data_IF_392441023613
#
_entry.id   IF_392441023613
#
_cell.length_a   1.000
_cell.length_b   1.000
_cell.length_c   1.000
_cell.angle_alpha   90.00
_cell.angle_beta   90.00
_cell.angle_gamma   90.00
#
_symmetry.space_group_name_H-M   'P 1'
#
loop_
_entity.id
_entity.type
_entity.pdbx_description
1 polymer ?
#
# COMPACT_ATOMS: atom_id res chain seq x y z
N UNK A 1 12.29 8.88 28.26
CA UNK A 1 12.88 8.48 26.57
C UNK A 1 11.78 7.52 26.36
N UNK A 2 10.83 7.20 25.25
CA UNK A 2 10.44 6.59 24.67
C UNK A 2 11.10 5.23 23.52
N UNK A 3 10.51 3.89 23.90
CA UNK A 3 11.08 2.31 23.43
C UNK A 3 11.50 2.97 21.98
N UNK A 4 10.75 3.55 21.32
CA UNK A 4 10.71 3.54 19.49
C UNK A 4 12.25 4.78 19.80
N UNK A 5 12.69 5.25 20.10
CA UNK A 5 13.44 6.33 20.46
C UNK A 5 14.79 6.02 20.58
N UNK A 6 15.09 4.47 21.86
CA UNK A 6 15.91 3.98 22.47
C UNK A 6 16.38 2.67 21.14
N UNK A 7 15.24 2.18 20.61
CA UNK A 7 15.50 1.33 19.60
C UNK A 7 16.43 2.11 18.08
N UNK A 8 16.29 3.50 18.03
CA UNK A 8 16.62 3.71 16.47
C UNK A 8 18.30 4.52 17.20
N UNK A 9 18.86 4.06 18.76
CA UNK A 9 19.46 4.88 19.35
C UNK A 9 20.53 3.77 19.35
N UNK A 10 20.44 2.07 19.72
CA UNK A 10 20.85 1.15 19.59
C UNK A 10 21.21 0.69 18.48
N UNK A 11 20.65 1.06 17.45
CA UNK A 11 20.70 0.69 15.80
C UNK A 11 21.93 1.37 15.29
N UNK A 12 22.09 2.48 16.14
CA UNK A 12 23.02 3.33 15.24
C UNK A 12 24.63 3.71 16.19
N UNK A 13 24.35 3.35 17.38
CA UNK A 13 25.58 3.28 18.04
C UNK A 13 25.54 2.44 19.40
N UNK A 14 25.79 0.73 19.31
CA UNK A 14 25.37 0.00 20.41
C UNK A 14 26.35 0.04 21.79
N UNK A 15 27.22 0.51 21.08
CA UNK A 15 28.87 1.07 22.07
C UNK A 15 28.66 1.98 23.04
N UNK A 16 28.23 3.29 21.88
CA UNK A 16 28.38 4.19 22.90
C UNK A 16 26.51 4.76 23.40
N UNK A 17 26.65 4.23 25.00
CA UNK A 17 24.99 4.77 25.09
C UNK A 17 25.21 5.49 26.11
N UNK A 18 24.49 6.51 25.88
CA UNK A 18 23.77 7.58 26.67
C UNK A 18 23.83 7.44 28.11
N UNK A 19 24.23 8.23 29.18
CA UNK A 19 23.66 7.60 30.52
C UNK A 19 21.95 7.58 30.61
N UNK A 20 21.27 8.54 29.77
CA UNK A 20 19.77 8.54 29.99
C UNK A 20 19.52 7.13 29.65
N UNK A 21 20.08 6.31 28.09
CA UNK A 21 19.67 5.01 27.79
C UNK A 21 19.87 4.03 28.76
N UNK A 22 20.61 4.11 29.54
CA UNK A 22 21.44 2.87 30.39
C UNK A 22 20.34 3.00 31.26
N UNK A 23 19.73 4.27 31.89
CA UNK A 23 18.67 4.05 32.81
C UNK A 23 17.62 3.56 32.58
N UNK A 24 17.01 4.09 31.04
CA UNK A 24 15.95 3.59 30.82
C UNK A 24 15.65 2.07 30.72
N UNK A 25 17.05 1.21 30.21
CA UNK A 25 17.03 -0.16 30.16
C UNK A 25 17.26 -0.68 31.28
N UNK A 26 17.87 -0.06 32.08
CA UNK A 26 17.67 -0.75 33.78
C UNK A 26 15.68 -0.35 34.20
N UNK A 27 15.10 0.14 33.59
CA UNK A 27 13.48 0.56 34.21
C UNK A 27 12.72 -0.56 33.15
N UNK A 28 13.08 -0.83 32.04
CA UNK A 28 12.23 -1.43 30.81
C UNK A 28 12.75 -3.23 30.25
N UNK A 29 12.18 -4.16 30.87
CA UNK A 29 12.54 -5.50 30.54
C UNK A 29 12.96 -5.92 29.15
N UNK A 30 11.69 -4.87 28.63
CA UNK A 30 11.48 -5.38 27.21
C UNK A 30 12.82 -4.73 26.13
N UNK A 31 12.98 -3.63 26.45
CA UNK A 31 14.83 -3.52 26.28
C UNK A 31 15.68 -3.73 26.20
N UNK A 32 15.60 -4.09 27.51
CA UNK A 32 16.74 -5.10 28.31
C UNK A 32 17.29 -6.46 27.24
N UNK A 33 15.81 -7.15 27.16
CA UNK A 33 15.76 -8.68 26.65
C UNK A 33 16.39 -8.28 24.81
N UNK A 34 15.45 -7.49 24.09
CA UNK A 34 16.03 -6.88 22.62
C UNK A 34 17.48 -6.40 22.81
N UNK A 35 18.39 -6.08 23.79
CA UNK A 35 19.64 -5.30 23.84
C UNK A 35 20.60 -6.81 24.28
N UNK A 36 20.46 -7.42 24.79
CA UNK A 36 20.54 -8.68 25.35
C UNK A 36 20.43 -10.04 24.14
N UNK A 37 19.90 -9.80 23.23
CA UNK A 37 19.56 -10.42 21.93
C UNK A 37 20.63 -10.42 21.21
N UNK A 38 20.67 -8.81 21.35
CA UNK A 38 22.05 -8.16 19.48
C UNK A 38 22.99 -8.25 20.28
N UNK A 39 23.64 -8.49 21.41
CA UNK A 39 24.57 -9.29 21.66
C UNK A 39 25.01 -10.20 21.54
N UNK A 40 24.28 -11.25 21.84
CA UNK A 40 24.01 -12.52 21.78
C UNK A 40 24.21 -12.76 20.21
N UNK A 41 23.82 -11.79 18.91
CA UNK A 41 23.86 -12.37 18.06
C UNK A 41 25.28 -11.63 17.42
N UNK A 42 26.09 -10.81 17.88
CA UNK A 42 27.36 -10.03 17.89
C UNK A 42 27.98 -10.99 18.18
N UNK A 43 27.87 -11.93 19.45
CA UNK A 43 29.32 -12.77 19.68
C UNK A 43 28.81 -13.68 18.99
N UNK A 44 28.14 -14.38 18.70
CA UNK A 44 27.83 -15.76 17.71
C UNK A 44 28.54 -15.14 15.97
N UNK A 45 28.45 -13.93 16.00
CA UNK A 45 28.90 -13.50 14.60
C UNK A 45 30.39 -13.03 14.41
N UNK A 46 31.17 -12.71 15.96
CA UNK A 46 32.31 -12.55 15.68
C UNK A 46 33.54 -13.99 16.44
N UNK A 47 32.39 -14.62 17.14
CA UNK A 47 33.01 -16.28 17.19
C UNK A 47 33.08 -16.72 15.92
N UNK A 48 32.79 -16.81 15.01
CA UNK A 48 32.59 -17.38 13.44
C UNK A 48 33.66 -17.37 13.05
N UNK A 49 34.08 -18.55 12.89
CA UNK A 49 35.38 -18.27 11.55
C UNK A 49 34.65 -18.04 10.23
N UNK A 50 35.15 -16.89 9.63
CA UNK A 50 34.47 -16.67 8.40
C UNK A 50 34.66 -17.56 7.09
N UNK A 51 34.24 -18.85 7.60
CA UNK A 51 33.98 -19.77 6.20
C UNK A 51 33.63 -18.90 5.18
N UNK A 52 34.33 -18.87 3.75
CA UNK A 52 34.10 -18.17 2.72
C UNK A 52 32.39 -19.36 2.11
N UNK A 53 31.12 -18.35 1.97
CA UNK A 53 30.04 -19.05 1.69
C UNK A 53 30.38 -19.11 0.04
N UNK A 54 30.24 -20.45 0.14
CA UNK A 54 29.95 -20.68 -1.73
C UNK A 54 29.12 -20.35 -2.17
N UNK A 55 29.78 -19.78 -3.20
CA UNK A 55 28.87 -18.61 -4.30
C UNK A 55 27.17 -19.60 -4.34
N UNK A 56 27.19 -21.27 -4.39
CA UNK A 56 25.80 -21.77 -4.80
C UNK A 56 25.09 -21.60 -3.85
N UNK A 57 25.69 -21.02 -2.49
CA UNK A 57 24.89 -21.33 -1.19
C UNK A 57 24.20 -19.29 -0.94
N UNK A 58 25.08 -19.20 -1.83
CA UNK A 58 24.95 -17.06 -1.39
C UNK A 58 23.60 -17.02 -2.52
N UNK A 59 23.61 -17.86 -3.69
CA UNK A 59 22.62 -17.80 -5.04
C UNK A 59 21.53 -18.46 -4.15
N UNK A 60 21.48 -19.65 -3.78
CA UNK A 60 20.15 -20.09 -3.05
C UNK A 60 18.94 -19.35 -2.19
N UNK A 61 20.30 -18.82 -1.08
CA UNK A 61 19.81 -17.47 0.07
C UNK A 61 19.09 -16.52 -0.75
N UNK A 62 20.06 -16.06 -1.86
CA UNK A 62 19.29 -14.92 -2.55
C UNK A 62 17.75 -15.69 -3.66
N UNK A 63 17.76 -16.38 -3.51
CA UNK A 63 16.81 -16.68 -4.99
C UNK A 63 15.54 -16.84 -3.26
N UNK A 64 16.19 -17.52 -2.29
CA UNK A 64 14.75 -17.76 -1.75
C UNK A 64 14.46 -16.74 -0.76
N UNK A 65 14.81 -15.23 -0.76
CA UNK A 65 15.14 -14.46 -0.02
C UNK A 65 13.79 -13.81 -0.76
N UNK A 66 14.35 -13.83 -2.15
CA UNK A 66 13.43 -13.11 -3.50
C UNK A 66 11.78 -13.57 -3.12
N UNK A 67 11.84 -14.94 -3.29
CA UNK A 67 10.66 -15.55 -3.60
C UNK A 67 9.51 -15.24 -1.95
N UNK A 68 10.45 -15.41 -0.79
CA UNK A 68 9.91 -14.68 0.40
C UNK A 68 9.78 -13.72 0.30
N UNK A 69 10.42 -12.62 -0.64
CA UNK A 69 9.76 -11.01 -0.25
C UNK A 69 8.77 -10.70 -1.16
N UNK A 70 8.90 -12.16 -2.61
CA UNK A 70 7.79 -11.69 -3.15
C UNK A 70 6.73 -11.95 -2.47
N UNK A 71 6.86 -13.24 -1.82
CA UNK A 71 5.47 -14.22 -1.28
C UNK A 71 5.18 -12.55 -0.07
N UNK A 72 5.93 -12.32 0.84
CA UNK A 72 5.67 -11.59 1.44
C UNK A 72 4.94 -10.41 1.24
N UNK A 73 5.44 -9.69 0.06
CA UNK A 73 4.85 -8.48 -0.88
C UNK A 73 3.61 -8.58 -0.94
N UNK A 74 2.85 -9.52 -1.45
CA UNK A 74 1.92 -9.80 -2.14
C UNK A 74 0.75 -10.36 -0.68
N UNK A 75 0.09 -8.91 0.17
CA UNK A 75 -1.01 -9.29 0.85
C UNK A 75 -2.16 -10.12 0.57
N UNK A 76 -2.08 -11.27 0.75
CA UNK A 76 -3.27 -12.16 0.42
C UNK A 76 -4.95 -11.45 0.28
N UNK A 77 -4.62 -11.19 1.31
CA UNK A 77 -5.99 -10.26 1.84
C UNK A 77 -6.53 -9.08 0.96
N UNK A 78 -5.46 -8.45 0.75
CA UNK A 78 -5.30 -7.44 -0.17
C UNK A 78 -5.68 -7.46 -1.62
N UNK A 79 -5.33 -8.93 -2.24
CA UNK A 79 -5.58 -8.75 -3.15
C UNK A 79 -6.98 -9.25 -3.95
N UNK A 80 -8.08 -9.88 -2.10
CA UNK A 80 -9.49 -9.99 -2.49
C UNK A 80 -9.94 -8.92 -2.24
N UNK A 81 -9.89 -7.92 -1.53
CA UNK A 81 -10.71 -6.52 -1.02
C UNK A 81 -10.62 -5.94 -1.80
N UNK A 82 -9.42 -5.60 -3.17
CA UNK A 82 -9.14 -4.68 -4.14
C UNK A 82 -10.12 -5.45 -5.41
N UNK A 83 -9.56 -7.03 -5.40
CA UNK A 83 -9.97 -7.45 -6.81
C UNK A 83 -11.59 -7.95 -6.60
N UNK A 84 -12.15 -7.51 -5.24
CA UNK A 84 -13.83 -7.55 -5.46
C UNK A 84 -14.35 -5.87 -5.43
N UNK A 85 -13.86 -4.71 -5.01
CA UNK A 85 -13.65 -3.32 -5.15
C UNK A 85 -13.45 -3.20 -6.65
N UNK A 86 -12.65 -3.66 -7.51
CA UNK A 86 -12.33 -3.45 -8.81
C UNK A 86 -13.73 -4.54 -9.92
N UNK A 87 -14.07 -5.55 -9.07
CA UNK A 87 -15.41 -6.63 -9.37
C UNK A 87 -16.54 -5.62 -9.49
N UNK A 88 -16.89 -4.74 -8.11
CA UNK A 88 -17.83 -4.08 -8.44
C UNK A 88 -17.64 -2.91 -8.96
N UNK A 89 -16.15 -2.55 -8.92
CA UNK A 89 -16.43 -1.21 -10.08
C UNK A 89 -16.83 -1.84 -11.43
N UNK A 90 -16.38 -3.05 -11.82
CA UNK A 90 -15.93 -3.57 -13.14
C UNK A 90 -17.99 -3.54 -13.24
N UNK A 91 -18.58 -3.87 -12.65
CA UNK A 91 -20.07 -4.37 -12.56
C UNK A 91 -20.48 -3.15 -12.19
N UNK A 92 -20.36 -2.36 -11.54
CA UNK A 92 -21.24 -0.98 -11.61
C UNK A 92 -20.85 -0.14 -12.92
N UNK A 93 -19.80 -0.39 -13.88
CA UNK A 93 -19.67 1.14 -15.06
C UNK A 93 -20.78 0.22 -16.05
N UNK A 94 -20.50 -1.21 -16.63
CA UNK A 94 -22.03 -1.48 -17.58
C UNK A 94 -23.28 -0.31 -16.86
N UNK A 95 -23.76 -0.93 -15.86
CA UNK A 95 -24.87 -0.52 -15.54
C UNK A 95 -24.84 1.05 -15.03
N UNK A 96 -23.93 1.85 -14.59
CA UNK A 96 -23.98 3.51 -14.78
C UNK A 96 -24.31 3.58 -16.77
N UNK A 97 -23.37 2.68 -17.86
CA UNK A 97 -23.33 3.26 -19.16
C UNK A 97 -24.89 2.53 -19.23
N UNK A 98 -25.50 1.67 -19.27
CA UNK A 98 -26.76 1.04 -19.42
C UNK A 98 -28.20 2.12 -18.84
N UNK A 99 -27.78 2.97 -17.53
CA UNK A 99 -28.84 3.99 -16.84
C UNK A 99 -28.57 5.11 -17.94
N UNK A 100 -27.34 5.39 -17.94
CA UNK A 100 -26.82 6.88 -19.12
C UNK A 100 -27.46 6.59 -20.26
N UNK A 101 -27.49 5.64 -21.01
CA UNK A 101 -27.97 5.61 -22.21
C UNK A 101 -29.58 5.64 -22.12
N UNK A 102 -30.03 4.78 -20.95
CA UNK A 102 -31.97 4.88 -21.07
C UNK A 102 -32.24 6.27 -20.69
N UNK A 103 -31.54 7.33 -19.91
CA UNK A 103 -31.72 8.35 -19.71
C UNK A 103 -31.99 9.57 -20.75
N UNK A 104 -30.02 9.14 -21.77
CA UNK A 104 -30.60 9.72 -23.11
C UNK A 104 -31.53 9.49 -23.92
N UNK A 105 -31.95 8.58 -23.77
CA UNK A 105 -33.05 7.88 -25.05
C UNK A 105 -34.45 8.78 -24.73
N UNK A 106 -34.69 8.61 -23.07
CA UNK A 106 -35.67 8.90 -22.77
C UNK A 106 -35.91 10.71 -22.83
N UNK A 107 -34.72 11.50 -22.58
CA UNK A 107 -34.82 12.76 -23.09
C UNK A 107 -34.94 12.94 -24.31
N UNK A 108 -34.33 12.66 -25.44
CA UNK A 108 -34.91 12.77 -26.49
C UNK A 108 -35.94 12.26 -26.71
N UNK A 109 -36.55 11.07 -26.88
CA UNK A 109 -37.57 11.19 -26.85
C UNK A 109 -38.84 12.06 -26.48
N UNK A 110 -38.87 12.98 -25.00
CA UNK A 110 -39.53 14.09 -24.31
C UNK A 110 -39.38 14.79 -25.09
N UNK A 111 -37.91 15.28 -24.97
CA UNK A 111 -37.61 17.03 -25.26
C UNK A 111 -37.68 16.93 -26.90
N UNK A 112 -37.79 15.80 -28.08
CA UNK A 112 -37.56 15.87 -29.08
C UNK A 112 -38.56 17.18 -29.95
N UNK A 113 -40.24 16.96 -29.21
CA UNK A 113 -41.12 17.81 -29.67
C UNK A 113 -40.70 19.62 -28.97
N UNK A 114 -39.67 19.96 -28.56
CA UNK A 114 -39.38 21.32 -28.03
C UNK A 114 -38.67 21.58 -27.96
N UNK A 115 -37.33 21.18 -28.47
CA UNK A 115 -36.19 21.19 -28.98
C UNK A 115 -35.34 20.83 -30.38
N UNK A 116 -34.56 21.64 -30.90
CA UNK A 116 -34.54 21.02 -32.41
C UNK A 116 -33.34 20.41 -32.05
N UNK A 117 -32.64 19.30 -32.36
CA UNK A 117 -31.74 18.54 -32.43
C UNK A 117 -30.66 18.27 -32.48
N UNK A 118 -29.63 19.83 -33.12
CA UNK A 118 -28.38 20.26 -32.70
C UNK A 118 -28.16 20.64 -30.75
N UNK A 119 -29.19 20.87 -30.52
CA UNK A 119 -29.40 21.57 -29.28
C UNK A 119 -29.60 20.51 -28.29
N UNK A 120 -29.94 19.37 -28.63
CA UNK A 120 -30.00 17.38 -27.74
C UNK A 120 -28.91 17.12 -27.95
N UNK A 121 -28.28 17.31 -28.92
CA UNK A 121 -26.78 16.65 -29.23
C UNK A 121 -25.50 17.23 -28.64
N UNK A 122 -25.50 19.08 -28.57
CA UNK A 122 -24.89 19.72 -27.63
C UNK A 122 -24.78 18.81 -26.13
N UNK A 123 -26.01 19.03 -25.36
CA UNK A 123 -26.59 19.15 -24.46
C UNK A 123 -25.94 17.43 -24.02
N UNK A 124 -26.30 16.36 -24.43
CA UNK A 124 -26.16 15.18 -24.66
C UNK A 124 -24.35 14.99 -24.84
N UNK A 125 -23.42 15.50 -25.67
CA UNK A 125 -22.33 15.62 -25.86
C UNK A 125 -21.58 16.35 -24.19
N UNK A 126 -21.66 17.37 -24.22
CA UNK A 126 -21.52 17.34 -22.51
C UNK A 126 -21.61 16.77 -21.51
N UNK A 127 -22.69 16.43 -21.70
CA UNK A 127 -22.96 14.85 -20.25
C UNK A 127 -22.40 14.03 -20.38
N UNK A 128 -21.79 13.29 -22.08
CA UNK A 128 -21.44 12.15 -21.51
C UNK A 128 -19.78 12.46 -21.58
N UNK A 129 -19.45 14.00 -21.70
CA UNK A 129 -17.79 14.46 -21.68
C UNK A 129 -18.05 14.77 -19.90
N UNK A 130 -18.38 14.92 -19.35
CA UNK A 130 -18.47 15.73 -17.93
C UNK A 130 -18.56 14.23 -16.99
N UNK A 131 -19.71 13.40 -17.22
CA UNK A 131 -19.73 11.77 -16.70
C UNK A 131 -18.23 10.99 -17.03
N UNK A 132 -17.87 11.34 -18.37
CA UNK A 132 -16.52 10.34 -18.69
C UNK A 132 -15.46 11.21 -17.82
N UNK A 133 -15.43 12.09 -17.68
CA UNK A 133 -14.25 13.20 -16.95
C UNK A 133 -14.45 12.91 -15.60
N UNK A 134 -15.43 12.53 -14.86
CA UNK A 134 -15.70 12.10 -13.60
C UNK A 134 -15.09 10.62 -13.23
N UNK A 135 -15.74 9.54 -14.01
CA UNK A 135 -15.52 8.72 -14.54
C UNK A 135 -14.00 8.14 -14.03
N UNK A 136 -13.21 8.76 -15.51
CA UNK A 136 -12.11 8.74 -15.14
C UNK A 136 -11.35 9.32 -14.38
N UNK A 137 -11.52 10.15 -13.74
CA UNK A 137 -10.78 10.99 -12.42
C UNK A 137 -10.96 9.87 -11.35
N UNK A 138 -11.87 9.53 -10.93
CA UNK A 138 -12.53 8.47 -10.33
C UNK A 138 -11.75 7.35 -10.20
N UNK A 139 -11.75 6.87 -11.57
CA UNK A 139 -10.74 5.68 -11.79
C UNK A 139 -9.33 5.61 -11.62
N UNK A 140 -9.01 6.99 -12.02
CA UNK A 140 -7.35 7.49 -11.90
C UNK A 140 -7.12 7.72 -10.40
N UNK A 141 -8.00 8.23 -9.61
CA UNK A 141 -7.77 8.34 -8.09
C UNK A 141 -7.46 6.82 -7.28
N UNK A 142 -7.90 5.69 -7.44
CA UNK A 142 -7.53 4.83 -6.85
C UNK A 142 -6.48 4.43 -7.00
N UNK A 143 -5.34 4.12 -7.65
CA UNK A 143 -4.32 3.68 -7.44
C UNK A 143 -3.45 4.87 -6.02
N UNK A 144 -4.08 5.96 -6.42
CA UNK A 144 -3.26 6.98 -5.24
C UNK A 144 -4.12 6.70 -3.93
N UNK A 145 -5.47 6.45 -3.73
CA UNK A 145 -6.21 6.19 -2.52
C UNK A 145 -5.52 4.74 -1.84
N UNK A 146 -5.03 4.07 -2.46
CA UNK A 146 -4.41 2.51 -2.38
C UNK A 146 -3.35 2.64 -1.69
N UNK A 147 -2.21 3.90 -2.41
CA UNK A 147 -0.93 3.98 -2.45
C UNK A 147 -0.92 5.00 -0.91
N UNK A 148 -1.70 5.82 -0.93
CA UNK A 148 -1.99 6.55 0.22
C UNK A 148 -2.36 5.97 1.86
N UNK A 149 -3.23 4.92 1.59
CA UNK A 149 -3.95 4.12 2.66
C UNK A 149 -2.74 3.12 3.76
N UNK A 150 -1.98 2.45 2.63
CA UNK A 150 -0.24 1.66 2.84
C UNK A 150 0.58 2.93 3.96
N UNK A 151 0.86 3.83 3.21
CA UNK A 151 1.82 4.66 4.03
C UNK A 151 1.01 5.18 5.45
N UNK A 152 -0.35 5.22 5.60
CA UNK A 152 -0.57 5.92 6.66
C UNK A 152 -0.78 4.43 7.59
N UNK A 153 -1.05 3.14 7.02
CA UNK A 153 -0.84 1.85 7.86
C UNK A 153 0.52 1.87 8.06
N UNK A 154 2.19 1.54 7.62
CA UNK A 154 3.24 1.50 7.82
C UNK A 154 3.24 2.93 8.55
N UNK A 155 2.83 4.12 8.71
CA UNK A 155 3.36 5.07 10.07
C UNK A 155 2.64 4.92 11.43
N UNK A 156 1.53 4.25 11.02
CA UNK A 156 0.87 3.41 12.23
C UNK A 156 1.64 2.15 13.44
N UNK A 157 2.06 1.33 12.44
CA UNK A 157 2.93 0.42 13.11
C UNK A 157 4.84 0.63 13.27
#
# INVERSE_FOLDING_TARGET
MNCRALQKHLQVDAENLSSEAREHLADCPECTAHRGLARDLETLLAGGETVPLADALRLRVEAQARVALEAAQLPRLFRRDVMLALAFAALALPLALAQGWFWLQTLFLTLEAWLPLPLLAGISAVYVASVGLSLGFLYASLPFAVAYSRRIQAEAS
#
